data_IF_357100979088
#
_entry.id   IF_357100979088
#
_cell.length_a   1.000
_cell.length_b   1.000
_cell.length_c   1.000
_cell.angle_alpha   90.00
_cell.angle_beta   90.00
_cell.angle_gamma   90.00
#
_symmetry.space_group_name_H-M   'P 1'
#
loop_
_entity.id
_entity.type
_entity.pdbx_description
1 polymer ?
#
# COMPACT_ATOMS: atom_id res chain seq x y z
N UNK A 1 2.80 23.62 0.95
CA UNK A 1 1.96 22.91 0.90
C UNK A 1 2.47 21.36 1.10
N UNK A 2 1.95 20.44 1.20
CA UNK A 2 2.86 18.88 1.09
C UNK A 2 2.12 18.29 -0.35
N UNK A 3 3.39 17.72 -1.02
CA UNK A 3 3.19 16.99 -2.09
C UNK A 3 2.89 15.42 -2.01
N UNK A 4 2.05 15.34 -2.06
CA UNK A 4 2.05 13.53 -2.25
C UNK A 4 2.20 12.83 -3.41
N UNK A 5 3.22 11.90 -3.87
CA UNK A 5 2.37 11.19 -4.61
C UNK A 5 1.81 9.71 -4.32
N UNK A 6 1.06 9.42 -5.27
CA UNK A 6 0.28 8.12 -5.34
C UNK A 6 0.72 7.41 -6.19
N UNK A 7 0.90 6.27 -5.72
CA UNK A 7 0.73 4.59 -7.20
C UNK A 7 -0.29 4.65 -8.14
N UNK A 8 0.04 4.64 -9.19
CA UNK A 8 -1.60 4.48 -10.51
C UNK A 8 -1.28 2.89 -10.48
N UNK A 9 -2.73 2.48 -10.46
CA UNK A 9 -3.56 1.26 -11.07
C UNK A 9 -3.40 1.32 -12.46
N UNK A 10 -3.52 0.03 -13.24
CA UNK A 10 -3.41 -0.36 -14.54
C UNK A 10 -4.68 -1.05 -14.95
N UNK A 11 -4.79 -0.55 -16.23
CA UNK A 11 -6.29 -1.23 -16.97
C UNK A 11 -5.27 -1.16 -18.42
N UNK A 12 -4.58 -2.84 -18.39
CA UNK A 12 -3.72 -3.17 -19.44
C UNK A 12 -4.51 -3.11 -20.76
N UNK A 13 -4.39 -3.43 -21.71
CA UNK A 13 -5.09 -3.70 -23.28
C UNK A 13 -5.59 -4.86 -23.01
N UNK A 14 -6.52 -4.79 -23.51
CA UNK A 14 -7.65 -5.89 -23.41
C UNK A 14 -8.25 -5.46 -24.44
N UNK A 15 -8.50 -6.65 -25.65
CA UNK A 15 -9.38 -6.59 -27.00
C UNK A 15 -10.58 -6.57 -26.84
N UNK A 16 -10.95 -7.42 -26.12
CA UNK A 16 -12.66 -7.61 -25.35
C UNK A 16 -13.28 -6.49 -25.02
N UNK A 17 -12.69 -4.93 -24.85
CA UNK A 17 -13.19 -3.76 -23.30
C UNK A 17 -13.81 -3.17 -24.98
N UNK A 18 -14.84 -2.31 -24.56
CA UNK A 18 -16.09 -1.66 -25.45
C UNK A 18 -15.24 -0.66 -25.97
N UNK A 19 -14.50 0.19 -25.23
CA UNK A 19 -13.36 1.26 -25.61
C UNK A 19 -11.99 1.45 -25.44
N UNK A 20 -11.00 2.11 -25.64
CA UNK A 20 -9.92 1.98 -25.54
C UNK A 20 -8.89 0.35 -25.27
N UNK A 21 -9.69 -0.32 -26.00
CA UNK A 21 -9.03 -1.74 -26.75
C UNK A 21 -7.27 -2.19 -26.59
N UNK A 22 -6.76 -0.88 -27.21
CA UNK A 22 -5.39 -1.11 -27.50
C UNK A 22 -4.25 -0.42 -26.59
N UNK A 23 -4.81 0.32 -25.37
CA UNK A 23 -4.23 1.26 -24.70
C UNK A 23 -4.49 0.48 -23.49
N UNK A 24 -3.12 0.58 -22.87
CA UNK A 24 -2.92 0.65 -21.53
C UNK A 24 -3.40 1.62 -20.45
N UNK A 25 -4.48 1.71 -19.86
CA UNK A 25 -4.93 3.42 -18.58
C UNK A 25 -4.08 3.04 -17.51
N UNK A 26 -4.09 4.29 -16.85
CA UNK A 26 -3.78 4.58 -15.45
C UNK A 26 -4.29 5.03 -14.42
N UNK A 27 -5.13 4.86 -13.72
CA UNK A 27 -5.49 5.20 -12.74
C UNK A 27 -5.19 5.66 -10.79
N UNK A 28 -6.17 6.81 -10.38
CA UNK A 28 -6.03 6.36 -8.88
C UNK A 28 -7.26 5.87 -8.34
N UNK A 29 -7.52 5.38 -7.07
CA UNK A 29 -8.95 5.64 -6.44
C UNK A 29 -9.14 7.13 -6.17
N UNK A 30 -10.16 7.13 -5.98
CA UNK A 30 -10.83 8.91 -5.76
C UNK A 30 -10.42 8.34 -4.07
N UNK A 31 -10.99 7.58 -3.54
CA UNK A 31 -10.83 7.47 -1.85
C UNK A 31 -9.58 7.78 -1.44
N UNK A 32 -8.78 6.92 -2.16
CA UNK A 32 -7.00 7.50 -1.38
C UNK A 32 -6.84 9.02 -1.42
N UNK A 33 -7.04 9.74 -2.86
CA UNK A 33 -6.82 11.10 -2.96
C UNK A 33 -7.87 11.89 -2.06
N UNK A 34 -9.13 11.82 -1.67
CA UNK A 34 -9.84 12.40 -0.72
C UNK A 34 -9.87 12.00 0.58
N UNK A 35 -9.29 11.02 1.04
CA UNK A 35 -8.40 10.59 2.62
C UNK A 35 -6.97 11.63 2.36
N UNK A 36 -5.89 11.80 1.50
CA UNK A 36 -4.97 12.59 1.86
C UNK A 36 -5.30 13.66 1.98
N UNK A 37 -6.58 14.17 0.68
CA UNK A 37 -6.78 15.69 0.57
C UNK A 37 -7.64 16.72 2.32
N UNK A 38 -8.09 15.54 2.88
CA UNK A 38 -8.53 15.92 4.22
C UNK A 38 -7.62 16.45 5.15
N UNK A 39 -6.24 16.77 4.83
CA UNK A 39 -5.14 17.58 5.21
C UNK A 39 -4.05 18.69 4.59
N UNK A 40 -5.64 18.92 3.52
CA UNK A 40 -4.22 20.27 2.99
C UNK A 40 -3.23 19.77 2.24
N UNK A 41 -2.99 18.35 1.68
CA UNK A 41 -2.06 17.83 0.77
C UNK A 41 -2.50 17.68 -0.34
N UNK A 42 -1.54 18.25 -1.12
CA UNK A 42 -1.55 18.25 -2.92
C UNK A 42 -1.31 16.43 -3.11
N UNK A 43 -2.14 15.90 -4.03
CA UNK A 43 -1.99 14.28 -4.14
C UNK A 43 -1.78 14.46 -5.83
N UNK A 44 -0.52 13.75 -6.23
CA UNK A 44 -0.49 13.69 -7.74
C UNK A 44 -0.52 12.00 -7.74
N UNK A 45 -1.25 11.24 -9.01
CA UNK A 45 -1.03 10.07 -9.29
C UNK A 45 0.41 10.49 -10.38
N UNK A 46 1.00 9.57 -10.00
CA UNK A 46 2.46 9.08 -10.41
C UNK A 46 2.18 8.21 -11.74
N UNK A 47 2.21 8.53 -12.80
CA UNK A 47 2.19 7.84 -13.86
C UNK A 47 3.58 6.73 -14.23
N UNK A 48 3.37 5.83 -14.39
CA UNK A 48 4.96 4.34 -15.14
C UNK A 48 5.12 5.23 -15.92
N UNK A 49 6.72 5.83 -16.47
CA UNK A 49 7.56 6.15 -17.15
C UNK A 49 7.51 5.38 -18.04
N UNK A 50 7.45 3.82 -17.72
CA UNK A 50 7.47 2.85 -18.84
C UNK A 50 6.18 2.74 -19.80
N UNK A 51 6.43 1.58 -20.75
CA UNK A 51 5.73 1.37 -21.84
C UNK A 51 5.58 1.39 -23.14
N UNK A 52 4.68 1.48 -24.37
CA UNK A 52 5.21 1.03 -25.45
C UNK A 52 5.71 2.45 -26.09
N UNK A 53 4.54 3.37 -25.43
CA UNK A 53 4.43 4.85 -26.10
C UNK A 53 5.55 5.56 -25.59
N UNK A 54 6.15 5.30 -24.98
CA UNK A 54 7.82 5.80 -24.00
C UNK A 54 9.07 6.07 -24.98
N UNK A 55 9.30 7.48 -25.31
CA UNK A 55 10.00 8.08 -26.41
C UNK A 55 11.67 7.40 -25.88
N UNK A 56 12.61 6.97 -26.52
CA UNK A 56 14.17 7.16 -26.12
C UNK A 56 14.78 7.95 -25.36
N UNK A 57 14.55 9.03 -25.79
CA UNK A 57 14.91 10.63 -25.44
C UNK A 57 14.26 11.04 -23.96
N UNK A 58 13.21 10.45 -23.37
CA UNK A 58 12.84 10.76 -22.19
C UNK A 58 13.43 10.38 -21.06
N UNK A 59 13.92 11.78 -20.23
CA UNK A 59 14.66 11.96 -19.35
C UNK A 59 14.37 11.69 -18.01
N UNK A 60 12.68 11.64 -18.14
CA UNK A 60 11.82 11.30 -16.72
C UNK A 60 11.65 9.48 -16.37
N UNK A 61 12.09 9.91 -14.71
CA UNK A 61 12.37 8.24 -14.18
C UNK A 61 11.38 8.27 -13.16
N UNK A 62 11.52 7.27 -12.27
CA UNK A 62 10.24 7.38 -11.26
C UNK A 62 11.63 8.21 -10.13
N UNK A 63 12.48 8.21 -10.11
CA UNK A 63 13.55 8.92 -9.12
C UNK A 63 13.42 10.43 -9.21
N UNK A 64 12.99 10.56 -10.63
CA UNK A 64 12.34 12.17 -10.62
C UNK A 64 11.31 12.94 -9.70
N UNK A 65 10.41 11.89 -9.89
CA UNK A 65 8.83 12.21 -9.28
C UNK A 65 9.46 11.93 -7.68
N UNK A 66 10.30 10.97 -6.83
CA UNK A 66 10.54 11.33 -5.75
C UNK A 66 11.71 12.02 -5.34
N UNK A 67 12.53 12.82 -6.57
CA UNK A 67 13.25 13.86 -6.04
C UNK A 67 11.77 15.43 -5.65
N UNK A 68 10.62 15.45 -6.60
CA UNK A 68 9.66 16.56 -6.24
C UNK A 68 8.81 16.34 -5.15
N UNK A 69 8.48 15.27 -5.10
CA UNK A 69 7.55 14.44 -3.87
C UNK A 69 8.01 14.53 -2.38
N UNK A 70 6.96 15.04 -1.49
CA UNK A 70 7.50 14.56 -0.03
C UNK A 70 7.30 13.29 0.36
N UNK A 71 5.94 12.63 -0.41
CA UNK A 71 6.31 11.45 0.23
C UNK A 71 5.29 10.49 -0.59
N UNK A 72 5.56 9.26 -0.66
CA UNK A 72 4.34 8.19 -1.44
C UNK A 72 3.55 7.70 -0.63
N UNK A 73 2.37 7.87 -1.69
CA UNK A 73 1.69 5.98 -0.82
C UNK A 73 1.23 5.50 -2.04
N UNK A 74 1.86 4.05 -2.30
CA UNK A 74 1.18 2.20 -2.52
C UNK A 74 -0.44 2.62 -2.65
N UNK A 75 -1.13 2.38 -3.17
CA UNK A 75 -2.57 2.73 -2.86
C UNK A 75 -3.04 0.75 -3.40
N UNK A 76 -3.88 0.23 -2.82
CA UNK A 76 -4.43 -1.20 -2.75
C UNK A 76 -4.98 -1.15 -4.24
N UNK A 77 -5.50 -2.42 -4.71
CA UNK A 77 -5.86 -3.33 -5.93
C UNK A 77 -5.73 -4.38 -6.28
N UNK A 78 -5.02 -4.76 -7.71
CA UNK A 78 -5.06 -6.21 -7.65
C UNK A 78 -3.96 -6.73 -7.45
N UNK A 79 -4.11 -8.23 -7.40
CA UNK A 79 -2.54 -8.93 -6.67
C UNK A 79 -1.19 -8.70 -6.96
N UNK A 80 -0.23 -9.08 -6.06
CA UNK A 80 0.88 -8.93 -6.47
C UNK A 80 1.26 -10.29 -6.79
N UNK A 81 1.74 -9.95 -8.01
CA UNK A 81 2.48 -11.21 -9.01
C UNK A 81 3.32 -12.33 -7.77
N UNK A 82 2.78 -13.83 -7.85
CA UNK A 82 3.57 -14.63 -7.31
C UNK A 82 5.01 -14.81 -7.42
N UNK A 83 5.45 -14.66 -8.90
CA UNK A 83 6.75 -14.34 -9.47
C UNK A 83 7.83 -12.95 -9.03
N UNK A 84 7.20 -12.23 -8.56
CA UNK A 84 7.76 -11.30 -7.63
C UNK A 84 8.56 -11.61 -6.65
N UNK A 85 7.85 -12.38 -5.94
CA UNK A 85 8.38 -13.09 -4.68
C UNK A 85 8.86 -14.31 -4.74
N UNK A 86 9.56 -15.20 -6.08
CA UNK A 86 10.32 -16.56 -6.06
C UNK A 86 9.10 -17.56 -6.30
N UNK A 87 7.81 -17.46 -6.29
CA UNK A 87 6.56 -18.77 -6.19
C UNK A 87 5.93 -18.41 -7.99
N UNK A 88 5.36 -19.59 -7.80
CA UNK A 88 4.26 -19.82 -9.33
C UNK A 88 3.30 -19.31 -8.99
N UNK A 89 2.40 -19.13 -9.42
CA UNK A 89 0.88 -18.65 -9.28
C UNK A 89 0.12 -20.33 -9.00
N UNK A 90 -0.84 -20.51 -7.58
CA UNK A 90 -0.84 -21.89 -7.90
C UNK A 90 -2.46 -22.29 -8.66
N UNK A 91 -3.18 -20.82 -8.92
CA UNK A 91 -4.23 -20.80 -9.93
C UNK A 91 -3.92 -19.95 -10.41
N UNK A 92 -4.41 -19.42 -12.15
CA UNK A 92 -4.28 -18.80 -13.06
C UNK A 92 -4.82 -17.47 -12.85
N UNK A 93 -5.98 -17.66 -11.90
CA UNK A 93 -6.71 -16.00 -11.25
C UNK A 93 -5.87 -15.40 -10.46
N UNK A 94 -4.85 -16.20 -9.85
CA UNK A 94 -3.57 -15.21 -8.98
C UNK A 94 -2.63 -15.16 -9.71
N UNK A 95 -2.29 -15.05 -10.87
CA UNK A 95 -1.10 -14.47 -11.94
C UNK A 95 -1.01 -13.38 -10.96
N UNK A 96 -1.33 -12.16 -10.84
CA UNK A 96 -1.25 -10.32 -10.27
C UNK A 96 -1.21 -9.71 -11.08
N UNK A 97 -0.34 -8.63 -11.00
CA UNK A 97 -0.03 -8.20 -12.04
C UNK A 97 1.90 -7.18 -11.89
N UNK A 98 2.34 -8.10 -12.46
CA UNK A 98 3.78 -8.13 -12.53
C UNK A 98 4.76 -6.98 -12.73
N UNK A 99 3.66 -5.94 -13.86
CA UNK A 99 4.20 -5.03 -14.34
C UNK A 99 3.58 -3.59 -13.70
N UNK A 100 2.94 -3.46 -12.64
CA UNK A 100 2.45 -2.90 -11.57
C UNK A 100 3.18 -2.91 -10.82
N UNK A 101 4.05 -4.75 -10.05
CA UNK A 101 4.82 -5.00 -9.05
C UNK A 101 6.26 -4.21 -9.14
N UNK A 102 6.86 -4.32 -10.03
CA UNK A 102 7.97 -4.01 -10.78
C UNK A 102 8.24 -2.40 -10.67
N UNK A 103 6.71 -1.58 -11.33
CA UNK A 103 6.32 0.12 -10.97
C UNK A 103 6.69 0.65 -9.67
N UNK A 104 6.26 -0.15 -8.66
CA UNK A 104 5.79 0.09 -7.62
C UNK A 104 7.13 -0.03 -6.45
N UNK A 105 7.36 -1.27 -6.74
CA UNK A 105 9.14 -1.28 -6.57
C UNK A 105 10.10 -0.01 -6.77
N UNK A 106 9.90 0.16 -7.98
CA UNK A 106 10.82 0.97 -8.52
C UNK A 106 10.40 2.01 -7.30
N UNK A 107 8.94 2.87 -7.46
CA UNK A 107 8.81 4.00 -6.77
C UNK A 107 9.34 3.73 -4.95
N UNK A 108 8.55 2.56 -4.70
CA UNK A 108 9.66 2.23 -3.30
C UNK A 108 11.39 2.59 -2.89
N UNK A 109 12.01 2.07 -3.90
CA UNK A 109 13.30 2.10 -3.73
C UNK A 109 13.58 3.60 -4.09
N UNK A 110 12.90 4.14 -5.02
CA UNK A 110 13.48 5.91 -5.64
C UNK A 110 13.24 6.58 -4.00
N UNK A 111 12.04 6.41 -3.59
CA UNK A 111 11.44 7.30 -2.02
C UNK A 111 12.66 7.02 -1.08
N UNK A 112 12.51 5.99 -0.87
CA UNK A 112 13.16 5.40 0.42
C UNK A 112 14.99 5.55 0.11
N UNK A 113 15.50 5.41 -0.93
CA UNK A 113 17.11 5.98 -0.98
C UNK A 113 16.91 7.62 -1.34
N UNK A 114 15.79 8.39 -1.28
CA UNK A 114 15.83 9.93 -0.88
C UNK A 114 15.01 9.81 0.62
N UNK A 115 15.33 8.86 1.37
CA UNK A 115 14.43 9.40 3.10
C UNK A 115 13.12 9.59 2.78
N UNK A 116 12.49 9.62 1.98
CA UNK A 116 11.13 10.00 2.16
C UNK A 116 10.09 9.37 2.08
N UNK A 117 9.07 9.25 3.17
CA UNK A 117 8.29 8.45 3.27
C UNK A 117 7.34 7.52 2.62
N UNK A 118 6.77 6.69 2.85
CA UNK A 118 6.53 5.91 2.10
C UNK A 118 5.40 5.08 2.81
N UNK A 119 3.79 5.03 2.44
CA UNK A 119 2.83 4.33 2.97
C UNK A 119 2.21 3.39 2.13
N UNK A 120 2.00 2.33 2.68
CA UNK A 120 1.45 1.18 1.87
C UNK A 120 0.10 0.88 2.66
N UNK A 121 -1.06 0.84 1.46
CA UNK A 121 -2.21 0.13 1.68
C UNK A 121 -2.86 -0.85 0.76
N UNK A 122 -3.29 -1.99 2.20
CA UNK A 122 -3.68 -2.87 1.27
C UNK A 122 -2.45 -4.04 0.29
N UNK A 123 -2.64 -3.97 -1.00
CA UNK A 123 -1.52 -4.26 -1.88
C UNK A 123 -0.42 -3.44 -1.40
N UNK A 124 -0.74 -2.08 -1.47
CA UNK A 124 0.54 -1.10 -1.03
C UNK A 124 1.67 -1.90 0.57
N UNK A 125 1.12 -2.12 1.25
CA UNK A 125 1.39 -2.97 2.60
C UNK A 125 2.59 -4.55 1.55
N UNK A 126 1.49 -5.35 1.08
CA UNK A 126 2.41 -6.73 0.30
C UNK A 126 3.66 -6.42 -0.80
N UNK A 127 3.60 -4.94 -1.59
CA UNK A 127 4.56 -4.91 -2.13
C UNK A 127 5.65 -3.87 -1.15
N UNK A 128 5.23 -3.05 -0.13
CA UNK A 128 6.50 -2.97 0.42
C UNK A 128 7.48 -4.38 1.04
N UNK A 129 6.62 -5.36 1.51
CA UNK A 129 7.14 -6.91 2.30
C UNK A 129 7.94 -7.60 1.18
N UNK A 130 7.20 -7.71 0.23
CA UNK A 130 8.32 -8.49 -1.55
C UNK A 130 9.41 -7.56 -1.73
N UNK A 131 9.21 -5.92 -2.17
CA UNK A 131 10.30 -5.41 -1.73
C UNK A 131 11.56 -5.44 -1.39
N UNK A 132 11.04 -5.58 -0.12
CA UNK A 132 12.25 -5.95 1.10
C UNK A 132 12.66 -7.40 1.13
N UNK A 133 12.37 -8.99 0.47
CA UNK A 133 12.27 -10.21 0.04
C UNK A 133 11.75 -10.61 1.18
N UNK A 134 10.25 -10.36 1.26
CA UNK A 134 9.35 -10.81 1.82
C UNK A 134 8.60 -12.24 0.96
N UNK A 135 7.53 -12.77 1.20
CA UNK A 135 6.81 -13.43 0.26
C UNK A 135 4.85 -13.30 1.22
N UNK A 136 4.11 -13.81 -0.07
CA UNK A 136 2.83 -13.43 0.74
C UNK A 136 1.88 -15.03 0.68
N UNK A 137 1.04 -14.92 1.23
CA UNK A 137 -0.35 -16.08 1.23
C UNK A 137 -0.93 -15.83 -0.08
N UNK A 138 -1.17 -16.07 -1.59
CA UNK A 138 -1.37 -16.36 -2.49
C UNK A 138 -2.96 -16.08 -2.55
N UNK A 139 -3.86 -17.29 -1.14
CA UNK A 139 -4.81 -16.66 -0.85
C UNK A 139 -5.02 -17.52 0.56
N UNK A 140 -5.21 -16.44 1.10
CA UNK A 140 -5.90 -17.03 2.71
C UNK A 140 -6.69 -18.15 2.40
N UNK A 141 -7.99 -18.23 2.37
CA UNK A 141 -9.45 -19.55 2.29
C UNK A 141 -8.45 -20.74 2.39
N UNK A 142 -7.57 -20.87 1.23
CA UNK A 142 -6.99 -21.89 0.12
C UNK A 142 -5.82 -22.40 1.25
N UNK A 143 -4.69 -21.26 1.71
CA UNK A 143 -3.27 -21.94 2.02
C UNK A 143 -3.48 -21.57 3.69
N UNK A 144 -4.22 -21.17 4.18
CA UNK A 144 -4.28 -21.04 5.86
C UNK A 144 -5.39 -21.31 6.13
N UNK A 145 -5.09 -23.13 6.81
CA UNK A 145 -6.19 -23.29 8.15
C UNK A 145 -7.20 -22.51 8.53
N UNK A 146 -8.73 -22.51 8.66
CA UNK A 146 -8.75 -21.71 9.91
C UNK A 146 -9.12 -20.25 9.61
N UNK A 147 -8.30 -19.53 8.01
CA UNK A 147 -8.38 -18.63 7.93
C UNK A 147 -9.58 -17.69 7.72
N UNK A 148 -9.83 -16.45 8.56
CA UNK A 148 -11.35 -15.67 8.86
C UNK A 148 -11.36 -15.34 7.00
N UNK A 149 -12.75 -14.93 6.31
CA UNK A 149 -13.01 -14.42 5.48
C UNK A 149 -12.48 -13.16 5.25
N UNK A 150 -11.53 -12.87 4.79
CA UNK A 150 -10.74 -11.84 4.57
C UNK A 150 -11.05 -11.15 3.24
N UNK A 151 -11.86 -11.54 2.73
CA UNK A 151 -12.53 -10.41 1.16
C UNK A 151 -13.97 -11.35 1.23
N UNK A 152 -14.68 -10.22 1.66
CA UNK A 152 -16.45 -11.25 0.92
C UNK A 152 -17.06 -9.89 -0.11
N UNK A 153 -17.16 -10.80 -1.20
CA UNK A 153 -17.72 -9.17 -2.10
C UNK A 153 -19.15 -9.32 -1.67
N UNK A 154 -20.04 -9.88 -1.69
CA UNK A 154 -20.99 -9.19 -1.08
C UNK A 154 -21.55 -7.75 0.05
N UNK A 155 -20.37 -8.17 0.54
CA UNK A 155 -20.29 -6.45 1.77
C UNK A 155 -19.13 -5.67 1.59
N UNK A 156 -18.16 -6.27 0.66
CA UNK A 156 -17.17 -5.36 0.40
C UNK A 156 -16.60 -4.49 1.59
N UNK A 157 -16.33 -3.16 1.38
CA UNK A 157 -16.21 -2.33 2.54
C UNK A 157 -16.81 -2.48 4.28
N UNK A 158 -17.69 -3.13 4.14
CA UNK A 158 -18.50 -3.74 5.33
C UNK A 158 -17.82 -5.15 6.10
N UNK A 159 -16.85 -5.67 5.07
CA UNK A 159 -16.09 -7.12 5.83
C UNK A 159 -15.70 -6.54 6.80
N UNK A 160 -14.97 -7.16 8.06
CA UNK A 160 -14.72 -6.49 9.18
C UNK A 160 -14.19 -7.84 10.03
N UNK A 161 -12.81 -7.39 10.63
CA UNK A 161 -12.21 -8.53 11.85
C UNK A 161 -11.70 -7.51 13.13
N UNK A 162 -11.30 -8.17 13.96
CA UNK A 162 -10.68 -7.51 15.40
C UNK A 162 -9.11 -7.53 15.09
N UNK A 163 -8.67 -6.77 15.05
CA UNK A 163 -7.36 -6.27 15.28
C UNK A 163 -6.45 -6.04 16.32
N UNK A 164 -5.17 -7.07 16.82
CA UNK A 164 -4.57 -6.58 17.50
C UNK A 164 -3.37 -6.11 17.43
N UNK A 165 -3.22 -5.02 17.95
CA UNK A 165 -2.06 -4.00 17.91
C UNK A 165 -0.71 -4.28 18.71
N UNK A 166 0.48 -4.66 18.15
CA UNK A 166 1.24 -4.88 19.21
C UNK A 166 2.05 -4.01 19.72
N UNK A 167 1.84 -4.41 21.08
CA UNK A 167 2.23 -3.66 22.55
C UNK A 167 4.09 -3.12 22.13
N UNK A 168 3.66 -1.56 22.30
CA UNK A 168 5.28 -0.95 22.51
C UNK A 168 5.35 -0.69 21.15
N UNK A 169 4.73 -1.40 19.73
CA UNK A 169 4.92 -0.90 18.77
C UNK A 169 4.81 0.78 17.84
N UNK A 170 5.32 1.49 16.95
CA UNK A 170 5.31 2.86 16.32
C UNK A 170 3.59 3.07 16.56
N UNK A 171 3.12 2.03 15.43
CA UNK A 171 1.91 1.80 15.39
C UNK A 171 0.94 1.74 17.18
N UNK A 172 1.09 1.43 18.08
CA UNK A 172 0.29 1.14 19.52
C UNK A 172 0.69 2.54 19.91
N UNK A 173 2.00 3.73 19.69
CA UNK A 173 1.89 4.98 20.25
C UNK A 173 0.96 5.71 19.12
N UNK A 174 0.32 5.43 18.17
CA UNK A 174 -0.45 6.11 17.53
C UNK A 174 -2.39 6.07 18.26
N UNK A 175 -2.46 4.84 18.31
CA UNK A 175 -3.32 4.64 19.20
C UNK A 175 -3.01 4.03 20.89
N UNK A 176 -2.54 5.20 21.68
CA UNK A 176 -2.46 5.22 23.13
C UNK A 176 -4.23 4.36 23.55
N UNK A 177 -3.75 3.10 24.58
CA UNK A 177 -4.88 2.57 25.34
C UNK A 177 -5.14 1.50 24.21
N UNK A 178 -5.37 1.51 23.09
CA UNK A 178 -6.10 1.07 22.06
C UNK A 178 -5.03 -0.56 21.80
N UNK A 179 -5.39 -2.08 22.24
CA UNK A 179 -4.39 -3.37 22.04
C UNK A 179 -5.17 -4.04 21.00
N UNK A 180 -6.85 -3.92 21.01
CA UNK A 180 -7.70 -4.79 20.35
C UNK A 180 -8.60 -3.30 19.48
N UNK A 181 -8.71 -3.19 18.38
CA UNK A 181 -9.49 -2.55 17.34
C UNK A 181 -9.87 -3.63 16.15
N UNK A 182 -11.33 -2.59 15.41
CA UNK A 182 -11.88 -3.27 14.53
C UNK A 182 -11.75 -2.31 12.89
N UNK A 183 -10.68 -3.78 12.53
CA UNK A 183 -10.58 -3.06 10.87
C UNK A 183 -11.09 -3.94 9.61
N UNK A 184 -11.61 -2.83 8.82
CA UNK A 184 -12.07 -3.33 7.45
C UNK A 184 -10.95 -4.53 6.75
N UNK A 185 -11.88 -5.70 5.91
CA UNK A 185 -10.53 -6.44 4.75
C UNK A 185 -11.13 -6.61 3.93
N UNK A 186 -10.33 -6.25 2.81
CA UNK A 186 -10.80 -6.43 1.89
C UNK A 186 -9.86 -7.30 0.40
N UNK A 187 -9.47 -8.02 1.18
CA UNK A 187 -8.19 -9.00 0.77
C UNK A 187 -8.14 -10.36 0.82
N UNK A 188 -7.22 -10.84 0.12
CA UNK A 188 -7.23 -12.43 -0.27
C UNK A 188 -6.15 -12.95 0.40
N UNK A 189 -4.82 -12.15 -0.62
CA UNK A 189 -3.54 -12.47 0.02
C UNK A 189 -3.08 -11.38 0.86
N UNK A 190 -1.56 -11.93 2.03
CA UNK A 190 -1.40 -11.50 3.24
C UNK A 190 0.10 -11.92 2.68
N UNK A 191 0.80 -11.13 3.86
CA UNK A 191 2.28 -11.36 4.13
C UNK A 191 2.25 -12.51 4.57
N UNK A 192 3.04 -13.53 4.20
CA UNK A 192 3.62 -15.02 4.68
C UNK A 192 4.85 -14.95 5.32
N UNK A 193 5.92 -14.36 4.88
CA UNK A 193 7.25 -14.17 5.22
C UNK A 193 7.96 -13.00 5.62
N UNK A 194 8.01 -12.04 6.66
CA UNK A 194 8.47 -10.49 6.37
C UNK A 194 9.59 -10.73 5.94
N UNK A 195 9.56 -9.63 5.03
CA UNK A 195 11.30 -9.00 4.83
C UNK A 195 12.17 -8.50 5.71
N UNK A 196 13.60 -8.28 4.89
CA UNK A 196 14.24 -7.73 5.64
C UNK A 196 14.14 -6.24 6.48
N UNK A 197 14.28 -6.52 8.08
CA UNK A 197 13.96 -4.80 8.27
C UNK A 197 12.71 -4.66 8.47
N UNK A 198 11.92 -5.83 8.10
CA UNK A 198 10.53 -5.20 8.71
C UNK A 198 9.66 -5.63 9.94
N UNK A 199 9.13 -5.32 10.52
CA UNK A 199 8.39 -6.05 11.75
C UNK A 199 7.21 -5.71 11.42
N UNK A 200 5.98 -6.86 12.23
CA UNK A 200 5.12 -6.72 12.30
C UNK A 200 4.05 -6.27 13.11
N UNK A 201 2.94 -4.74 13.25
CA UNK A 201 2.73 -4.20 14.05
C UNK A 201 1.49 -4.00 14.35
N UNK A 202 0.79 -5.22 13.95
CA UNK A 202 -0.73 -5.62 14.15
C UNK A 202 -1.11 -6.59 13.58
N UNK A 203 -1.68 -7.46 14.14
CA UNK A 203 -2.56 -9.08 13.65
C UNK A 203 -3.68 -9.27 13.32
N UNK A 204 -4.53 -9.85 12.56
CA UNK A 204 -5.68 -10.20 12.90
C UNK A 204 -6.23 -11.22 13.92
N UNK A 205 -7.08 -11.11 14.87
CA UNK A 205 -7.61 -12.01 15.64
C UNK A 205 -8.90 -13.11 14.87
N UNK A 206 -9.03 -14.58 15.07
CA UNK A 206 -8.36 -15.13 15.86
C UNK A 206 -6.38 -15.66 15.15
N UNK A 207 -6.77 -15.55 13.45
CA UNK A 207 -5.93 -16.21 12.36
C UNK A 207 -4.96 -16.10 12.72
N UNK A 208 -3.77 -14.72 12.88
CA UNK A 208 -2.94 -14.20 13.04
C UNK A 208 -2.17 -13.95 12.14
N UNK A 209 -3.43 -13.38 10.71
CA UNK A 209 -2.88 -12.64 9.54
C UNK A 209 -2.00 -11.38 9.89
N UNK A 210 -1.08 -10.96 9.17
CA UNK A 210 -0.13 -9.91 9.08
C UNK A 210 -0.76 -8.55 8.71
N UNK A 211 -1.50 -7.42 9.88
CA UNK A 211 -2.11 -6.33 9.49
C UNK A 211 -1.53 -5.17 9.26
N UNK A 212 -0.31 -5.24 9.86
CA UNK A 212 0.76 -3.54 9.86
C UNK A 212 2.07 -4.15 9.94
N UNK A 213 2.68 -3.26 9.08
CA UNK A 213 4.58 -4.17 8.53
C UNK A 213 4.89 -2.38 9.09
N UNK A 214 6.12 -2.06 9.66
CA UNK A 214 6.93 -1.43 9.93
C UNK A 214 8.66 -1.67 9.26
N UNK A 215 8.78 -0.82 8.75
CA UNK A 215 10.01 -0.64 8.44
C UNK A 215 11.39 -0.40 9.25
N UNK A 216 12.37 -1.08 9.60
CA UNK A 216 13.37 -0.68 11.38
C UNK A 216 14.10 0.37 10.40
N UNK A 217 14.32 1.06 8.86
CA UNK A 217 15.65 1.40 8.59
C UNK A 217 15.23 2.77 8.86
N UNK A 218 16.15 3.42 8.09
CA UNK A 218 16.16 5.29 8.44
C UNK A 218 15.32 6.07 7.59
N UNK A 219 14.38 5.44 7.07
CA UNK A 219 13.01 6.21 6.39
C UNK A 219 11.62 5.62 7.32
N UNK A 220 10.66 6.40 7.25
CA UNK A 220 9.44 5.87 7.57
C UNK A 220 9.19 5.56 6.54
N UNK A 221 8.74 4.04 6.81
CA UNK A 221 8.00 2.70 5.97
C UNK A 221 6.87 2.52 6.67
N UNK A 222 5.84 2.43 6.52
CA UNK A 222 4.28 2.33 6.87
C UNK A 222 3.45 1.09 5.78
N UNK A 223 3.34 0.06 6.05
CA UNK A 223 2.19 -0.56 5.16
C UNK A 223 1.04 -1.40 6.66
N UNK A 224 -0.40 -0.18 5.86
CA UNK A 224 -1.55 -1.44 6.87
C UNK A 224 -2.17 -2.17 5.52
N UNK A 225 -3.13 -3.22 5.75
CA UNK A 225 -3.27 -4.19 5.31
C UNK A 225 -4.95 -4.25 5.29
N UNK A 226 -5.02 -3.42 6.01
CA UNK A 226 -6.83 -2.44 5.73
C UNK A 226 -6.79 -1.35 4.89
N UNK A 227 -7.88 -0.97 4.87
CA UNK A 227 -8.03 0.38 3.87
C UNK A 227 -8.81 1.66 5.29
N UNK A 228 -7.82 2.31 4.99
CA UNK A 228 -8.16 3.62 6.16
C UNK A 228 -9.00 4.61 5.64
N UNK A 229 -8.46 4.58 4.25
CA UNK A 229 -9.73 5.13 3.42
C UNK A 229 -10.97 4.94 3.15
N UNK A 230 -11.67 4.10 3.57
CA UNK A 230 -12.91 3.18 3.24
C UNK A 230 -13.43 3.53 4.31
N UNK A 231 -13.35 3.76 5.63
CA UNK A 231 -13.68 4.24 6.68
C UNK A 231 -15.11 5.28 6.93
N UNK A 232 -16.31 4.80 6.66
CA UNK A 232 -17.12 5.79 7.35
C UNK A 232 -16.78 6.87 8.12
N UNK A 233 -17.03 8.42 7.30
CA UNK A 233 -16.54 9.24 8.37
C UNK A 233 -17.45 9.61 9.99
N UNK A 234 -17.09 9.78 11.02
CA UNK A 234 -17.30 9.60 11.84
C UNK A 234 -17.99 8.05 12.93
N UNK A 235 -17.56 6.91 12.45
CA UNK A 235 -17.88 5.77 12.52
C UNK A 235 -16.69 4.90 13.57
N UNK A 236 -16.93 5.75 15.06
CA UNK A 236 -16.08 5.30 16.28
C UNK A 236 -15.78 3.66 16.41
N UNK A 237 -16.65 2.62 15.67
CA UNK A 237 -16.36 1.40 16.26
C UNK A 237 -15.22 0.71 15.19
N UNK A 238 -14.79 1.80 14.20
CA UNK A 238 -13.53 1.33 13.46
C UNK A 238 -12.20 1.83 14.16
N UNK A 239 -11.24 1.60 14.35
CA UNK A 239 -9.82 2.21 13.93
C UNK A 239 -9.73 3.46 13.71
N UNK A 240 -9.44 4.58 14.16
CA UNK A 240 -9.49 5.89 13.74
C UNK A 240 -8.33 6.25 12.55
N UNK A 241 -8.61 6.20 11.15
CA UNK A 241 -7.60 6.41 10.38
C UNK A 241 -6.64 7.94 10.32
N UNK A 242 -7.50 8.67 11.41
CA UNK A 242 -6.09 9.95 11.22
C UNK A 242 -4.98 9.92 11.17
N UNK A 243 -4.88 8.94 13.16
CA UNK A 243 -3.58 9.33 13.28
C UNK A 243 -2.56 8.26 11.89
N UNK A 244 -2.89 7.59 11.80
CA UNK A 244 -1.70 6.78 10.53
C UNK A 244 -1.64 8.06 9.71
N UNK A 245 -2.59 8.85 9.04
CA UNK A 245 -2.25 9.74 8.26
C UNK A 245 -1.56 11.33 8.49
N UNK A 246 -1.69 11.21 9.82
CA UNK A 246 -1.00 12.63 10.59
C UNK A 246 0.33 12.13 10.80
N UNK A 247 0.55 11.39 11.18
CA UNK A 247 1.90 10.44 11.30
C UNK A 247 2.86 10.74 9.73
N UNK A 248 2.38 9.76 9.13
CA UNK A 248 2.70 10.37 7.84
C UNK A 248 2.63 11.48 7.11
N UNK A 249 2.26 12.29 7.21
CA UNK A 249 2.21 13.58 6.94
C UNK A 249 3.06 14.47 7.45
N UNK A 250 3.57 14.33 8.59
CA UNK A 250 4.42 14.95 9.54
C UNK A 250 5.87 14.40 9.31
N UNK A 251 6.31 13.08 8.70
CA UNK A 251 7.61 12.78 8.58
C UNK A 251 7.54 13.53 6.74
N UNK A 252 6.56 14.00 6.10
CA UNK A 252 6.87 14.16 4.87
C UNK A 252 6.68 15.30 5.04
N UNK A 253 6.68 16.20 5.57
CA UNK A 253 6.78 17.56 6.35
C UNK A 253 8.10 17.88 6.75
N UNK A 254 8.83 16.92 7.59
CA UNK A 254 10.10 16.49 8.26
C UNK A 254 10.96 16.66 7.37
N UNK A 255 11.21 16.13 6.58
CA UNK A 255 11.77 15.73 5.14
C UNK A 255 11.96 17.16 4.17
N UNK A 256 10.31 17.76 4.03
CA UNK A 256 10.82 18.83 2.78
C UNK A 256 11.37 19.60 3.93
N UNK A 257 11.06 20.16 5.30
CA UNK A 257 12.18 21.29 5.74
C UNK A 257 13.45 21.09 5.73
N UNK A 258 13.99 19.96 6.51
CA UNK A 258 15.08 19.62 6.03
C UNK A 258 15.91 20.12 5.03
N UNK A 259 15.02 19.71 3.86
CA UNK A 259 15.40 20.06 2.57
C UNK A 259 15.88 21.71 1.80
N UNK A 260 14.66 22.47 2.98
CA UNK A 260 15.14 23.99 2.36
C UNK A 260 16.16 24.43 3.46
N UNK A 261 16.45 23.79 4.48
CA UNK A 261 17.65 24.40 5.51
C UNK A 261 19.25 23.83 4.91
N UNK A 262 19.41 23.51 3.89
CA UNK A 262 20.68 23.33 3.27
C UNK A 262 21.03 24.44 1.82
#
# INVERSE_FOLDING_TARGET
MIKIGISASFFHEDPKRAIFKGMTLQYIEQNVAHWLMQRDVLSFMIPSPDGRTRREDSRITLDAYAQELDGLVLMGGSDVCPETYGEKAIRPEWNGDRVRDEYEIGLLNAFVARRKPVLGVCRGAQVINVAMGGTLWQDLGTQVPGALTHRNWEIYEKNTHATTIVPGSSLAKLYPGASLVKTNSIHHQAVKDLGRNLVAEAWSEPDRVVEAIRWTGPSYVLGVQWHPEFQPAGDRSFIDDRPILDDFLHHASLHKNAAYAL
#
